data_IF_052343812752
#
_entry.id   IF_052343812752
#
_cell.length_a   1.000
_cell.length_b   1.000
_cell.length_c   1.000
_cell.angle_alpha   90.00
_cell.angle_beta   90.00
_cell.angle_gamma   90.00
#
_symmetry.space_group_name_H-M   'P 1'
#
loop_
_entity.id
_entity.type
_entity.pdbx_description
1 polymer ?
#
# COMPACT_ATOMS: atom_id res chain seq x y z
N UNK A 1 -21.39 -66.01 16.51
CA UNK A 1 -22.36 -66.38 17.55
C UNK A 1 -22.26 -65.17 18.33
N UNK A 2 -23.34 -64.28 17.98
CA UNK A 2 -25.02 -64.72 18.29
C UNK A 2 -24.64 -63.81 19.69
N UNK A 3 -25.52 -62.74 20.14
CA UNK A 3 -26.97 -61.95 19.01
C UNK A 3 -27.95 -60.95 20.12
N UNK A 4 -28.27 -60.12 19.32
CA UNK A 4 -29.55 -59.36 19.36
C UNK A 4 -29.35 -59.20 21.16
N UNK A 5 -30.24 -57.46 21.68
CA UNK A 5 -31.65 -56.24 20.92
C UNK A 5 -31.65 -55.61 21.64
N UNK A 6 -31.54 -54.27 21.61
CA UNK A 6 -32.74 -53.18 21.36
C UNK A 6 -33.06 -52.72 22.80
N UNK A 7 -33.67 -51.39 22.38
CA UNK A 7 -34.56 -50.38 23.29
C UNK A 7 -34.40 -48.93 24.16
N UNK A 8 -33.67 -47.49 23.83
CA UNK A 8 -35.45 -47.01 24.35
C UNK A 8 -34.23 -45.55 24.96
N UNK A 9 -35.71 -44.92 24.49
CA UNK A 9 -35.69 -43.21 23.65
C UNK A 9 -35.60 -42.31 25.08
N UNK A 10 -34.73 -41.67 25.39
CA UNK A 10 -35.30 -40.24 25.95
C UNK A 10 -34.59 -38.81 25.55
N UNK A 11 -35.09 -38.10 24.86
CA UNK A 11 -34.95 -36.46 24.64
C UNK A 11 -35.34 -35.56 25.96
N UNK A 12 -34.25 -34.78 26.61
CA UNK A 12 -34.54 -34.03 27.15
C UNK A 12 -33.70 -33.02 27.29
N UNK A 13 -33.47 -31.55 26.96
CA UNK A 13 -34.73 -30.48 26.68
C UNK A 13 -33.78 -29.40 26.29
N UNK A 14 -34.36 -28.54 25.59
CA UNK A 14 -33.72 -27.10 25.27
C UNK A 14 -34.48 -26.27 26.74
N UNK A 15 -33.54 -25.79 26.52
CA UNK A 15 -34.49 -23.92 27.25
C UNK A 15 -32.93 -23.02 26.76
N UNK A 16 -33.47 -22.29 25.52
CA UNK A 16 -33.03 -20.70 25.26
C UNK A 16 -33.81 -19.65 25.81
N UNK A 17 -33.33 -18.87 26.83
CA UNK A 17 -33.13 -17.81 27.41
C UNK A 17 -33.72 -16.69 26.63
N UNK A 18 -34.51 -15.85 26.07
CA UNK A 18 -35.51 -14.78 25.48
C UNK A 18 -35.72 -13.82 26.59
N UNK A 19 -35.17 -12.53 26.37
CA UNK A 19 -35.47 -11.37 27.08
C UNK A 19 -36.59 -10.85 26.50
N UNK A 20 -38.09 -10.43 26.97
CA UNK A 20 -38.53 -9.42 26.32
C UNK A 20 -38.78 -8.44 26.97
N UNK A 21 -39.06 -7.61 26.12
CA UNK A 21 -38.78 -5.99 26.56
C UNK A 21 -39.93 -5.36 25.79
N UNK A 22 -41.07 -4.95 26.85
CA UNK A 22 -42.41 -4.70 26.82
C UNK A 22 -42.25 -2.94 27.02
N UNK A 23 -42.99 -2.80 25.43
CA UNK A 23 -43.17 -1.70 24.94
C UNK A 23 -44.36 -1.45 25.25
N UNK A 24 -44.61 -0.10 26.11
CA UNK A 24 -46.04 0.40 26.60
C UNK A 24 -46.56 1.83 26.16
N UNK A 25 -47.08 2.25 24.44
CA UNK A 25 -47.54 2.96 24.50
C UNK A 25 -48.54 4.15 25.75
N UNK A 26 -47.85 5.59 25.37
CA UNK A 26 -49.29 6.40 25.84
C UNK A 26 -49.23 7.76 24.90
N UNK A 27 -50.27 8.01 24.30
CA UNK A 27 -50.45 9.39 23.42
C UNK A 27 -51.10 10.57 24.24
N UNK A 28 -50.99 11.68 23.97
CA UNK A 28 -50.74 12.93 24.41
C UNK A 28 -52.16 13.85 24.78
N UNK A 29 -52.95 14.96 25.56
CA UNK A 29 -54.31 15.59 25.44
C UNK A 29 -54.01 16.73 26.64
N UNK A 30 -54.59 17.89 26.66
CA UNK A 30 -53.74 19.35 26.36
C UNK A 30 -54.39 20.09 27.57
N UNK A 31 -54.11 21.40 27.87
CA UNK A 31 -54.21 22.61 28.24
C UNK A 31 -54.01 23.65 28.91
N UNK A 32 -53.57 24.60 28.83
CA UNK A 32 -53.69 25.75 30.05
C UNK A 32 -52.81 26.02 31.10
N UNK A 33 -51.86 27.08 31.20
CA UNK A 33 -52.19 28.39 32.25
C UNK A 33 -50.92 29.16 31.67
N UNK A 34 -51.90 30.61 31.18
CA UNK A 34 -50.92 31.86 31.36
C UNK A 34 -50.81 32.64 32.05
N UNK A 35 -50.22 33.53 32.28
CA UNK A 35 -49.91 35.03 32.71
C UNK A 35 -48.81 35.31 33.60
N UNK A 36 -48.26 36.32 33.37
CA UNK A 36 -47.41 37.03 34.62
C UNK A 36 -46.32 37.52 33.60
N UNK A 37 -47.15 39.24 32.95
CA UNK A 37 -46.55 40.44 32.46
C UNK A 37 -45.35 40.92 33.70
N UNK A 38 -44.56 41.52 32.68
CA UNK A 38 -44.00 42.98 32.73
C UNK A 38 -43.16 43.45 32.09
N UNK A 39 -43.71 45.10 31.38
CA UNK A 39 -42.74 45.57 30.64
C UNK A 39 -41.93 46.48 31.56
N UNK A 40 -40.37 46.70 31.02
CA UNK A 40 -40.53 48.29 31.37
C UNK A 40 -39.16 49.00 29.61
N UNK A 41 -39.87 50.02 28.84
CA UNK A 41 -39.58 50.59 27.87
C UNK A 41 -39.20 52.00 28.09
N UNK A 42 -38.19 52.40 27.77
CA UNK A 42 -38.42 53.82 27.42
C UNK A 42 -36.87 54.50 27.11
N UNK A 43 -36.69 55.31 26.14
CA UNK A 43 -36.12 56.72 25.36
C UNK A 43 -34.95 56.78 25.03
N UNK A 44 -34.43 56.86 23.63
CA UNK A 44 -33.23 57.53 22.73
C UNK A 44 -33.93 59.37 22.96
N UNK A 45 -33.04 60.15 22.64
CA UNK A 45 -31.94 60.11 21.87
C UNK A 45 -30.82 61.07 22.33
N UNK A 46 -29.49 60.83 21.90
CA UNK A 46 -28.87 62.60 21.26
C UNK A 46 -27.37 62.82 21.17
N UNK A 47 -26.42 62.41 20.22
CA UNK A 47 -26.18 63.42 19.62
C UNK A 47 -24.57 63.32 20.07
N UNK A 48 -23.48 63.05 19.31
CA UNK A 48 -22.30 64.00 18.86
C UNK A 48 -20.66 63.42 19.65
N UNK A 49 -19.83 62.80 18.96
CA UNK A 49 -18.45 63.39 18.95
C UNK A 49 -17.40 62.12 19.29
N UNK A 50 -16.61 61.97 18.59
CA UNK A 50 -14.84 61.04 19.09
C UNK A 50 -15.02 59.79 19.46
N UNK A 51 -14.47 58.74 18.71
CA UNK A 51 -12.82 58.87 18.47
C UNK A 51 -13.05 57.68 17.45
N UNK A 52 -12.24 58.17 16.48
CA UNK A 52 -11.87 57.07 15.56
C UNK A 52 -10.58 57.05 15.32
N UNK A 53 -10.41 56.18 16.62
CA UNK A 53 -8.83 55.31 16.86
C UNK A 53 -8.38 53.14 16.42
N UNK A 54 -7.69 53.86 14.95
CA UNK A 54 -7.47 52.45 14.45
C UNK A 54 -6.90 51.44 14.90
N UNK A 55 -7.09 50.33 14.57
CA UNK A 55 -6.60 48.93 14.78
C UNK A 55 -6.99 48.25 13.63
N UNK A 56 -6.77 48.61 12.56
CA UNK A 56 -6.08 47.81 11.38
C UNK A 56 -4.97 46.77 11.43
N UNK A 57 -5.54 46.06 12.32
CA UNK A 57 -4.57 44.44 12.60
C UNK A 57 -4.59 44.11 11.03
N UNK A 58 -3.79 45.02 10.39
CA UNK A 58 -2.90 44.25 8.84
C UNK A 58 -2.30 42.54 9.81
N UNK A 59 -3.21 41.66 10.69
CA UNK A 59 -2.34 40.63 10.59
C UNK A 59 -2.84 39.58 9.19
N UNK A 60 -2.16 40.36 7.98
CA UNK A 60 -1.16 39.24 6.66
C UNK A 60 -0.70 38.49 7.16
N UNK A 61 -1.16 37.42 7.89
CA UNK A 61 -0.93 35.78 7.78
C UNK A 61 -0.14 35.88 6.70
N UNK A 62 1.47 36.07 6.14
CA UNK A 62 1.87 35.58 5.51
C UNK A 62 1.75 34.13 5.55
N UNK A 63 1.17 33.32 4.38
CA UNK A 63 1.02 32.59 4.11
C UNK A 63 2.49 31.74 3.93
N UNK A 64 3.00 30.89 4.78
CA UNK A 64 3.94 29.99 4.84
C UNK A 64 4.23 29.49 3.01
N UNK A 65 4.81 30.54 1.90
CA UNK A 65 5.33 29.90 0.94
C UNK A 65 5.02 28.23 0.83
N UNK A 66 4.42 27.28 0.35
CA UNK A 66 4.43 25.37 0.74
C UNK A 66 5.32 25.22 -0.19
N UNK A 67 6.05 25.01 0.32
CA UNK A 67 7.65 24.32 0.35
C UNK A 67 7.11 23.13 -0.72
N UNK A 68 7.47 23.25 -2.17
CA UNK A 68 7.51 22.28 -3.36
C UNK A 68 8.76 21.99 -3.74
N UNK A 69 9.40 20.82 -4.00
CA UNK A 69 10.73 20.73 -3.81
C UNK A 69 10.43 19.89 -5.09
N UNK A 70 9.93 19.72 -5.67
CA UNK A 70 9.40 19.18 -7.20
C UNK A 70 9.71 20.00 -8.48
N UNK A 71 10.95 18.99 -9.37
CA UNK A 71 10.84 19.52 -10.69
C UNK A 71 9.70 20.05 -11.57
N UNK A 72 8.67 18.62 -11.64
CA UNK A 72 7.89 18.70 -12.74
C UNK A 72 6.35 18.15 -11.50
N UNK A 73 5.52 18.60 -12.05
CA UNK A 73 3.98 18.05 -11.55
C UNK A 73 3.36 17.64 -13.24
N UNK A 74 2.92 16.35 -12.52
CA UNK A 74 1.89 15.31 -13.72
C UNK A 74 0.18 16.12 -13.05
N UNK A 75 -0.69 16.38 -13.78
CA UNK A 75 -1.81 17.08 -13.32
C UNK A 75 -2.92 16.57 -14.31
N UNK A 76 -2.98 15.55 -14.75
CA UNK A 76 -3.82 15.39 -15.54
C UNK A 76 -4.83 14.19 -15.26
N UNK A 77 -4.65 13.49 -13.73
CA UNK A 77 -5.47 13.08 -13.35
C UNK A 77 -6.24 13.75 -12.61
N UNK A 78 -8.03 13.80 -12.62
CA UNK A 78 -9.21 14.22 -12.15
C UNK A 78 -9.31 13.51 -10.33
N UNK A 79 -8.76 12.36 -10.03
CA UNK A 79 -8.81 11.76 -8.71
C UNK A 79 -7.77 11.33 -8.17
N UNK A 80 -7.33 10.54 -7.26
CA UNK A 80 -6.13 10.19 -6.15
C UNK A 80 -5.16 9.50 -7.11
N UNK A 81 -3.81 9.70 -7.14
CA UNK A 81 -2.93 8.77 -8.41
C UNK A 81 -2.67 7.91 -7.11
N UNK A 82 -3.15 6.40 -7.36
CA UNK A 82 -2.84 5.43 -6.74
C UNK A 82 -1.26 4.67 -6.91
N UNK A 83 -0.87 4.39 -7.79
CA UNK A 83 0.31 3.81 -8.04
C UNK A 83 1.26 4.64 -9.61
N UNK A 84 2.52 4.40 -9.16
CA UNK A 84 3.25 4.85 -9.89
C UNK A 84 4.80 4.15 -10.61
N UNK A 85 5.59 4.35 -12.07
CA UNK A 85 6.06 3.08 -12.11
C UNK A 85 7.03 3.53 -13.73
N UNK A 86 8.23 3.52 -13.17
CA UNK A 86 9.31 4.04 -14.13
C UNK A 86 9.62 2.98 -14.91
N UNK A 87 10.18 3.01 -16.44
CA UNK A 87 10.43 2.35 -17.08
C UNK A 87 11.99 2.39 -16.76
N UNK A 88 12.05 0.63 -17.17
CA UNK A 88 13.26 0.14 -16.18
C UNK A 88 14.16 -0.10 -17.32
N UNK A 89 14.23 0.12 -18.64
CA UNK A 89 15.01 0.73 -20.03
C UNK A 89 15.96 1.69 -20.06
N UNK A 90 15.09 2.86 -19.41
CA UNK A 90 15.53 4.21 -20.12
C UNK A 90 15.53 5.25 -19.59
N UNK A 91 14.58 5.08 -18.23
CA UNK A 91 13.88 5.99 -17.08
C UNK A 91 13.34 7.38 -17.74
N UNK A 92 13.09 7.20 -18.77
CA UNK A 92 12.56 8.81 -19.47
C UNK A 92 10.89 8.06 -19.41
N UNK A 93 9.99 7.79 -19.06
CA UNK A 93 9.00 7.63 -19.07
C UNK A 93 8.66 7.11 -17.85
N UNK A 94 7.41 7.69 -17.29
CA UNK A 94 6.72 7.20 -16.34
C UNK A 94 5.62 6.76 -16.86
N UNK A 95 4.77 5.88 -15.73
CA UNK A 95 3.16 5.66 -15.93
C UNK A 95 2.77 5.79 -14.45
N UNK A 96 1.65 6.23 -14.63
CA UNK A 96 0.82 6.17 -13.44
C UNK A 96 -0.70 5.34 -13.69
N UNK A 97 -1.24 5.28 -12.47
CA UNK A 97 -2.59 5.19 -12.38
C UNK A 97 -3.62 5.96 -11.34
N UNK A 98 -4.76 6.13 -11.47
CA UNK A 98 -5.30 6.96 -10.69
C UNK A 98 -7.10 6.67 -10.39
N UNK A 99 -7.63 7.12 -9.77
CA UNK A 99 -9.37 6.98 -9.27
C UNK A 99 -9.89 7.86 -10.20
N UNK A 100 -9.29 8.38 -11.40
CA UNK A 100 -10.48 8.72 -12.73
C UNK A 100 -10.38 7.40 -13.93
N UNK A 101 -10.26 6.13 -13.19
CA UNK A 101 -10.45 5.05 -14.25
C UNK A 101 -9.65 4.81 -15.40
N UNK A 102 -7.93 5.44 -15.39
CA UNK A 102 -7.28 5.66 -16.10
C UNK A 102 -5.95 5.85 -16.05
N UNK A 103 -5.18 5.45 -16.64
CA UNK A 103 -3.93 5.46 -16.67
C UNK A 103 -3.22 5.98 -17.80
N UNK A 104 -1.98 7.05 -16.98
CA UNK A 104 -0.90 7.63 -18.44
C UNK A 104 -0.03 7.30 -18.28
N UNK A 105 0.93 7.16 -19.50
CA UNK A 105 2.16 7.22 -19.87
C UNK A 105 3.35 8.72 -20.13
N UNK A 106 4.19 9.24 -19.14
CA UNK A 106 4.19 10.79 -19.30
C UNK A 106 6.12 9.93 -19.66
N UNK A 107 6.18 11.49 -20.37
CA UNK A 107 7.86 11.61 -20.43
C UNK A 107 8.40 12.38 -19.57
N UNK A 108 9.32 11.98 -18.81
CA UNK A 108 9.81 12.41 -17.32
C UNK A 108 10.52 14.00 -17.70
N UNK A 109 10.71 14.15 -18.70
CA UNK A 109 11.29 15.75 -18.99
C UNK A 109 10.65 16.40 -19.19
N UNK A 110 9.66 16.35 -19.50
CA UNK A 110 8.69 17.55 -19.73
C UNK A 110 7.37 17.65 -19.18
N UNK A 111 6.77 16.21 -18.97
CA UNK A 111 5.85 15.81 -18.49
C UNK A 111 4.51 15.58 -19.82
N UNK A 112 5.09 15.43 -20.66
CA UNK A 112 4.30 15.17 -21.95
C UNK A 112 3.42 13.96 -21.62
N UNK A 113 1.99 14.03 -21.49
CA UNK A 113 1.43 12.71 -22.08
C UNK A 113 1.48 11.83 -23.49
N UNK A 114 2.35 10.98 -23.44
CA UNK A 114 2.48 10.43 -24.92
C UNK A 114 1.57 9.24 -24.70
N UNK A 115 0.68 8.42 -23.75
CA UNK A 115 -0.18 7.67 -23.98
C UNK A 115 -1.54 8.17 -22.89
N UNK A 116 -2.42 7.83 -23.16
CA UNK A 116 -3.83 7.67 -22.23
C UNK A 116 -4.58 6.20 -22.53
N UNK A 117 -4.39 5.34 -21.25
CA UNK A 117 -4.76 4.15 -21.00
C UNK A 117 -6.16 4.82 -20.91
N UNK A 118 -7.20 4.63 -21.77
CA UNK A 118 -8.91 4.71 -20.89
C UNK A 118 -9.32 3.27 -21.65
N UNK A 119 -11.00 3.33 -20.60
CA UNK A 119 -11.81 2.24 -20.98
C UNK A 119 -11.59 1.28 -19.98
N UNK A 120 -11.35 1.50 -18.86
CA UNK A 120 -11.32 0.87 -17.32
C UNK A 120 -12.56 0.98 -16.96
N UNK A 121 -12.83 0.12 -15.89
CA UNK A 121 -14.30 0.18 -15.58
C UNK A 121 -14.07 0.78 -14.07
N UNK A 122 -12.98 0.83 -13.50
CA UNK A 122 -13.04 1.29 -11.96
C UNK A 122 -11.64 1.74 -12.18
N UNK A 123 -11.19 2.62 -10.55
CA UNK A 123 -9.55 3.00 -10.30
C UNK A 123 -8.72 2.16 -10.72
N UNK A 124 -7.84 2.63 -11.84
CA UNK A 124 -6.54 2.31 -11.83
C UNK A 124 -5.47 2.28 -10.53
N UNK A 125 -5.35 0.73 -10.09
CA UNK A 125 -4.60 0.64 -8.90
C UNK A 125 -3.33 -0.22 -9.02
N UNK A 126 -2.99 -0.74 -10.27
CA UNK A 126 -1.58 -1.32 -11.33
C UNK A 126 -1.53 -0.11 -12.63
N UNK A 127 -0.37 0.08 -12.11
CA UNK A 127 0.21 0.34 -13.69
C UNK A 127 1.62 0.47 -13.42
N UNK A 128 2.01 -0.89 -14.91
CA UNK A 128 3.71 -0.73 -14.45
C UNK A 128 4.22 -1.04 -16.28
N UNK A 129 5.33 -0.92 -16.39
CA UNK A 129 6.27 -1.07 -17.48
C UNK A 129 6.78 -2.73 -17.74
N UNK A 130 7.08 -3.14 -18.78
CA UNK A 130 7.50 -4.75 -18.98
C UNK A 130 9.06 -4.33 -19.00
N UNK A 131 9.68 -5.71 -18.73
CA UNK A 131 11.06 -5.81 -18.79
C UNK A 131 11.86 -4.59 -19.50
N UNK A 132 11.56 -3.93 -20.49
CA UNK A 132 11.77 -3.87 -21.76
C UNK A 132 11.03 -3.12 -22.25
N UNK A 133 10.38 -1.89 -21.30
CA UNK A 133 9.51 -1.46 -21.50
C UNK A 133 8.66 -1.29 -22.81
N UNK A 134 8.88 -2.27 -23.61
CA UNK A 134 7.60 -2.16 -25.30
C UNK A 134 6.30 -2.33 -24.21
N UNK A 135 5.83 -2.76 -23.51
CA UNK A 135 4.40 -3.01 -23.13
C UNK A 135 4.40 -2.15 -21.64
N UNK A 136 3.09 -1.60 -21.46
CA UNK A 136 2.49 -1.01 -20.47
C UNK A 136 1.33 -1.81 -19.90
N UNK A 137 1.40 -2.55 -18.67
CA UNK A 137 -0.14 -3.02 -18.20
C UNK A 137 -0.58 -2.18 -16.85
N UNK A 138 -2.34 -1.96 -16.57
CA UNK A 138 -2.69 -1.15 -16.52
C UNK A 138 -3.68 -2.65 -15.37
N UNK A 139 -4.04 -2.57 -14.05
CA UNK A 139 -5.25 -3.00 -13.78
C UNK A 139 -6.27 -2.21 -12.98
N UNK A 140 -7.08 -2.53 -12.96
CA UNK A 140 -8.28 -1.89 -11.96
C UNK A 140 -8.97 -2.69 -10.59
N UNK A 141 -9.63 -1.84 -9.75
CA UNK A 141 -9.95 -2.01 -9.23
C UNK A 141 -11.13 -3.51 -9.27
N UNK A 142 -11.85 -3.43 -10.37
CA UNK A 142 -12.85 -4.21 -10.79
C UNK A 142 -12.50 -5.46 -11.62
N UNK A 143 -11.00 -5.66 -11.87
CA UNK A 143 -9.98 -7.06 -12.26
C UNK A 143 -9.58 -6.89 -13.52
N UNK A 144 -10.18 -5.50 -14.37
CA UNK A 144 -9.75 -5.40 -15.87
C UNK A 144 -8.39 -5.01 -15.88
N UNK A 145 -7.84 -5.96 -16.45
CA UNK A 145 -6.01 -5.74 -16.95
C UNK A 145 -6.20 -5.09 -18.27
N UNK A 146 -5.71 -4.28 -18.30
CA UNK A 146 -5.37 -4.09 -20.30
C UNK A 146 -3.67 -3.70 -20.27
N UNK A 147 -3.14 -4.17 -21.48
CA UNK A 147 -1.85 -4.13 -21.88
C UNK A 147 -1.78 -3.57 -23.18
N UNK A 148 -0.62 -2.64 -23.47
CA UNK A 148 -0.80 -1.50 -24.18
C UNK A 148 0.62 -1.65 -24.55
N UNK A 149 0.71 -1.51 -25.91
CA UNK A 149 1.61 -1.51 -26.86
C UNK A 149 2.50 0.18 -27.11
N UNK A 150 3.79 0.44 -26.17
CA UNK A 150 3.83 2.19 -25.93
C UNK A 150 4.49 2.65 -27.57
N UNK A 151 4.99 1.67 -28.16
CA UNK A 151 5.30 2.31 -29.82
C UNK A 151 3.92 2.74 -30.78
N UNK A 152 3.12 2.04 -30.47
CA UNK A 152 1.86 2.20 -31.29
C UNK A 152 0.73 3.17 -30.58
N UNK A 153 1.03 2.91 -29.40
CA UNK A 153 -0.09 3.68 -28.55
C UNK A 153 -1.21 2.95 -28.66
N UNK A 154 -1.35 1.66 -28.72
CA UNK A 154 -2.37 0.89 -28.72
C UNK A 154 -2.54 -0.36 -27.64
N UNK A 155 -4.05 -0.66 -27.13
CA UNK A 155 -4.17 -1.44 -26.44
C UNK A 155 -3.75 -2.87 -27.72
N UNK A 156 -3.65 -3.75 -26.70
CA UNK A 156 -3.02 -4.93 -27.28
C UNK A 156 -3.67 -6.00 -26.77
N UNK A 157 -3.99 -6.48 -25.99
CA UNK A 157 -4.53 -7.12 -24.95
C UNK A 157 -5.60 -6.77 -23.39
N UNK A 158 -6.06 -7.59 -23.56
CA UNK A 158 -7.28 -7.33 -22.27
C UNK A 158 -7.93 -8.31 -21.67
N UNK A 159 -8.09 -8.57 -20.01
CA UNK A 159 -8.21 -9.53 -19.38
C UNK A 159 -9.34 -8.78 -18.07
N UNK A 160 -10.28 -9.79 -17.58
CA UNK A 160 -10.90 -9.39 -16.36
C UNK A 160 -10.76 -10.84 -15.27
N UNK A 161 -10.12 -10.28 -14.62
CA UNK A 161 -10.11 -11.71 -13.36
C UNK A 161 -10.80 -11.40 -12.15
N UNK A 162 -12.14 -10.51 -12.07
CA UNK A 162 -12.43 -10.34 -10.71
C UNK A 162 -11.60 -9.20 -9.59
N UNK A 163 -11.83 -9.49 -8.98
CA UNK A 163 -11.21 -8.43 -8.14
C UNK A 163 -9.42 -8.65 -7.70
N UNK A 164 -9.25 -7.25 -8.63
CA UNK A 164 -7.45 -7.53 -8.42
C UNK A 164 -6.89 -7.04 -7.37
N UNK A 165 -5.67 -8.00 -6.56
CA UNK A 165 -4.99 -7.50 -5.29
C UNK A 165 -3.72 -6.68 -5.69
N UNK A 166 -2.78 -7.28 -6.82
CA UNK A 166 -1.54 -7.20 -7.33
C UNK A 166 -1.34 -7.47 -8.88
N UNK A 167 -0.43 -7.05 -9.66
CA UNK A 167 -0.06 -7.21 -10.78
C UNK A 167 1.07 -6.94 -10.57
N UNK A 168 1.94 -8.03 -11.74
CA UNK A 168 3.31 -8.09 -11.86
C UNK A 168 4.09 -8.45 -13.58
N UNK A 169 4.46 -7.67 -13.80
CA UNK A 169 5.55 -8.19 -14.98
C UNK A 169 6.60 -9.01 -14.80
N UNK A 170 6.77 -10.11 -15.21
CA UNK A 170 8.21 -10.94 -15.27
C UNK A 170 9.35 -10.77 -15.43
N UNK A 171 10.55 -10.47 -14.57
CA UNK A 171 11.77 -9.93 -15.14
C UNK A 171 12.41 -9.52 -16.70
N UNK A 172 12.02 -10.78 -17.63
CA UNK A 172 12.75 -11.10 -18.52
C UNK A 172 11.98 -11.87 -19.69
N UNK A 173 10.36 -11.85 -19.79
CA UNK A 173 9.81 -12.16 -20.67
C UNK A 173 8.06 -11.24 -20.53
N UNK A 174 7.33 -10.95 -21.64
CA UNK A 174 6.13 -10.41 -21.39
C UNK A 174 5.41 -11.20 -20.91
N UNK A 175 5.40 -11.88 -19.88
CA UNK A 175 4.93 -12.11 -19.20
C UNK A 175 4.07 -11.71 -17.73
N UNK A 176 3.00 -11.97 -17.44
CA UNK A 176 1.61 -10.94 -16.39
C UNK A 176 1.68 -12.18 -15.63
N UNK A 177 1.87 -11.41 -14.09
CA UNK A 177 1.24 -12.51 -12.68
C UNK A 177 0.12 -11.33 -12.09
N UNK A 178 -0.66 -12.17 -11.82
CA UNK A 178 -1.80 -11.17 -10.66
C UNK A 178 -2.31 -12.14 -9.92
N UNK A 179 -2.43 -11.68 -8.60
CA UNK A 179 -3.00 -12.20 -7.38
C UNK A 179 -4.40 -11.36 -7.30
N UNK A 180 -5.08 -12.52 -7.02
CA UNK A 180 -6.97 -11.52 -6.86
C UNK A 180 -7.25 -12.06 -5.57
N UNK A 181 -8.65 -11.35 -5.06
CA UNK A 181 -9.57 -11.50 -3.81
C UNK A 181 -10.19 -12.84 -3.58
N UNK A 182 -10.21 -13.48 -4.85
CA UNK A 182 -10.20 -14.77 -4.52
C UNK A 182 -9.44 -16.07 -3.77
N UNK A 183 -8.28 -15.53 -3.76
CA UNK A 183 -6.98 -16.46 -3.71
C UNK A 183 -6.71 -17.22 -4.63
N UNK A 184 -6.52 -16.77 -6.06
CA UNK A 184 -6.12 -17.04 -7.26
C UNK A 184 -4.60 -16.30 -7.13
N UNK A 185 -4.00 -16.93 -8.24
CA UNK A 185 -2.80 -16.45 -8.97
C UNK A 185 -3.35 -16.84 -10.01
N UNK A 186 -3.52 -16.07 -11.29
CA UNK A 186 -3.01 -15.96 -12.83
C UNK A 186 -1.71 -15.45 -13.94
N UNK A 187 -1.29 -16.18 -14.63
CA UNK A 187 -0.35 -16.19 -14.93
C UNK A 187 -0.33 -15.94 -16.46
N UNK A 188 -0.05 -15.62 -17.23
CA UNK A 188 -1.00 -15.11 -19.18
C UNK A 188 0.78 -14.50 -19.55
N UNK A 189 0.67 -14.87 -20.79
CA UNK A 189 1.51 -14.80 -21.90
C UNK A 189 1.36 -13.97 -22.48
N UNK A 190 2.46 -12.83 -22.82
CA UNK A 190 1.18 -11.29 -23.89
C UNK A 190 1.90 -11.19 -25.06
N UNK A 191 1.23 -10.99 -26.09
CA UNK A 191 0.05 -10.75 -26.55
C UNK A 191 -0.85 -12.03 -26.58
N UNK A 192 0.30 -13.23 -26.26
CA UNK A 192 -0.96 -14.53 -27.16
C UNK A 192 -2.34 -14.77 -26.13
N UNK A 193 -2.09 -14.65 -24.63
CA UNK A 193 -3.33 -15.34 -24.15
C UNK A 193 -3.23 -16.28 -23.36
N UNK A 194 -2.46 -17.18 -23.26
CA UNK A 194 -1.59 -18.20 -23.29
C UNK A 194 -2.10 -18.03 -21.53
N UNK A 195 -2.69 -18.67 -20.57
CA UNK A 195 -3.03 -18.80 -19.41
C UNK A 195 -3.07 -19.82 -18.52
N UNK A 196 -2.67 -19.81 -17.20
CA UNK A 196 -2.42 -20.68 -15.91
C UNK A 196 -2.72 -20.05 -14.82
N UNK A 197 -3.45 -20.66 -14.16
CA UNK A 197 -3.99 -20.01 -13.04
C UNK A 197 -3.21 -21.23 -11.83
N UNK A 198 -2.89 -20.66 -10.57
CA UNK A 198 -2.56 -21.22 -9.40
C UNK A 198 -3.46 -21.01 -8.10
N UNK A 199 -4.03 -22.03 -8.33
CA UNK A 199 -5.41 -22.25 -6.46
C UNK A 199 -4.86 -22.32 -5.44
N UNK A 200 -4.66 -21.13 -4.98
CA UNK A 200 -4.91 -21.37 -3.23
C UNK A 200 -6.03 -21.84 -2.20
N UNK A 201 -5.98 -21.52 -1.06
CA UNK A 201 -6.95 -21.90 -0.18
C UNK A 201 -7.75 -21.12 0.02
N UNK A 202 -8.84 -20.36 -0.75
CA UNK A 202 -9.84 -19.43 -0.82
C UNK A 202 -9.39 -18.34 0.14
N UNK A 203 -8.56 -17.56 0.35
CA UNK A 203 -8.14 -16.61 0.95
C UNK A 203 -7.24 -15.82 0.07
N UNK A 204 -7.63 -14.25 0.32
CA UNK A 204 -7.06 -13.39 -0.65
C UNK A 204 -5.56 -13.40 -1.01
N UNK A 205 -5.28 -13.09 -2.49
CA UNK A 205 -3.97 -13.58 -2.62
C UNK A 205 -3.13 -11.55 -2.71
N UNK A 206 -2.67 -11.01 -1.40
CA UNK A 206 -3.09 -9.80 -0.97
C UNK A 206 -1.37 -9.10 -1.47
N UNK A 207 -0.20 -10.11 -1.78
CA UNK A 207 0.30 -9.29 -2.60
C UNK A 207 1.51 -10.71 -3.02
N UNK A 208 2.51 -10.60 -3.82
CA UNK A 208 2.76 -11.77 -4.94
C UNK A 208 4.25 -10.70 -5.74
N UNK A 209 5.13 -11.87 -5.64
CA UNK A 209 6.68 -11.37 -6.32
C UNK A 209 7.21 -12.16 -7.19
N UNK A 210 7.77 -11.72 -8.33
CA UNK A 210 8.52 -13.18 -9.07
C UNK A 210 9.82 -13.38 -8.45
N UNK A 211 10.23 -13.86 -8.40
CA UNK A 211 11.37 -14.20 -7.94
C UNK A 211 12.97 -13.84 -9.46
N UNK A 212 13.75 -13.69 -8.89
CA UNK A 212 15.06 -13.67 -10.16
C UNK A 212 15.54 -14.05 -10.57
N UNK A 213 15.10 -15.43 -10.87
CA UNK A 213 15.18 -16.77 -11.31
C UNK A 213 14.24 -16.85 -12.70
N UNK A 214 13.05 -15.74 -12.47
CA UNK A 214 12.32 -15.91 -13.25
C UNK A 214 10.78 -17.39 -13.57
N UNK A 215 11.56 -18.39 -12.40
CA UNK A 215 11.03 -19.43 -12.38
C UNK A 215 9.80 -19.94 -11.27
N UNK A 216 10.38 -19.16 -10.09
CA UNK A 216 9.44 -19.14 -8.82
C UNK A 216 8.83 -17.84 -8.84
N UNK A 217 7.68 -17.86 -7.96
CA UNK A 217 6.94 -16.68 -7.15
C UNK A 217 6.35 -17.10 -6.06
N UNK A 218 6.72 -16.01 -4.82
CA UNK A 218 6.16 -15.82 -3.81
C UNK A 218 5.00 -14.99 -3.70
N UNK A 219 3.69 -15.87 -2.89
CA UNK A 219 2.49 -15.31 -2.71
C UNK A 219 2.51 -15.35 -1.20
N UNK A 220 1.96 -14.35 -0.83
CA UNK A 220 1.46 -13.91 0.72
C UNK A 220 -0.25 -14.00 0.48
N UNK A 221 -0.78 -14.35 1.47
CA UNK A 221 -2.47 -14.64 1.80
C UNK A 221 -2.90 -13.53 3.07
N UNK A 222 -4.24 -13.40 3.33
CA UNK A 222 -4.46 -13.24 4.53
C UNK A 222 -4.97 -13.59 4.93
N UNK A 223 -4.62 -15.02 5.68
CA UNK A 223 -4.49 -15.74 6.67
C UNK A 223 -2.98 -16.13 7.37
N UNK A 224 -2.36 -15.22 6.64
CA UNK A 224 -0.84 -15.28 6.97
C UNK A 224 -0.14 -16.09 6.22
N UNK A 225 -0.74 -17.22 5.44
CA UNK A 225 0.19 -18.13 4.75
C UNK A 225 0.99 -17.42 3.65
N UNK A 226 2.43 -18.36 3.76
CA UNK A 226 2.98 -17.87 2.75
C UNK A 226 3.18 -18.83 1.05
N UNK A 227 3.16 -18.67 0.53
CA UNK A 227 3.73 -20.11 -0.73
C UNK A 227 4.94 -19.45 -1.52
N UNK A 228 5.40 -20.75 -1.83
CA UNK A 228 6.23 -20.44 -2.75
C UNK A 228 6.26 -21.22 -4.05
N UNK A 229 5.76 -21.07 -5.34
CA UNK A 229 5.03 -21.29 -6.51
C UNK A 229 6.28 -21.92 -7.86
N UNK A 230 6.23 -22.98 -8.53
CA UNK A 230 6.94 -23.17 -9.39
C UNK A 230 5.99 -22.69 -10.55
N UNK A 231 6.37 -21.74 -11.46
CA UNK A 231 5.72 -21.06 -12.16
C UNK A 231 5.49 -22.12 -13.86
N UNK A 232 6.43 -23.13 -13.76
CA UNK A 232 6.55 -23.96 -15.07
C UNK A 232 5.39 -25.50 -14.43
N UNK A 233 5.56 -25.74 -13.21
CA UNK A 233 4.81 -26.93 -13.05
C UNK A 233 3.68 -26.30 -12.68
N UNK A 234 3.49 -25.64 -12.04
CA UNK A 234 2.03 -24.86 -11.46
C UNK A 234 1.86 -25.11 -9.59
N UNK A 235 2.45 -26.19 -9.55
CA UNK A 235 2.54 -26.50 -7.70
C UNK A 235 3.45 -25.42 -6.93
N UNK A 236 2.59 -25.73 -5.64
CA UNK A 236 3.39 -24.69 -4.42
C UNK A 236 4.64 -25.32 -4.05
N UNK A 237 5.82 -25.10 -4.36
CA UNK A 237 6.67 -25.91 -3.97
C UNK A 237 7.19 -25.73 -2.27
N UNK A 238 6.63 -24.60 -1.48
CA UNK A 238 6.64 -24.43 0.00
C UNK A 238 5.35 -23.93 0.53
N UNK A 239 4.95 -24.15 1.51
CA UNK A 239 3.62 -23.71 2.10
C UNK A 239 4.37 -23.42 3.74
N UNK A 240 4.03 -22.07 3.67
CA UNK A 240 4.64 -21.42 5.11
C UNK A 240 3.47 -21.71 6.09
N UNK A 241 2.81 -21.56 6.78
CA UNK A 241 1.87 -21.38 7.63
C UNK A 241 1.73 -21.54 9.41
N UNK A 242 0.75 -21.72 9.76
CA UNK A 242 0.52 -21.92 11.23
C UNK A 242 1.56 -20.93 12.24
N UNK A 243 2.33 -21.65 12.92
CA UNK A 243 3.43 -21.60 13.93
C UNK A 243 4.15 -20.57 12.93
N UNK A 244 4.76 -21.27 11.47
CA UNK A 244 6.02 -20.88 10.70
C UNK A 244 5.17 -19.76 9.78
N UNK A 245 3.68 -19.46 9.84
CA UNK A 245 3.07 -18.70 9.20
C UNK A 245 3.51 -17.12 9.83
N UNK A 246 2.75 -16.13 9.02
CA UNK A 246 2.45 -14.87 9.73
C UNK A 246 0.48 -14.85 10.45
N UNK A 247 0.79 -14.28 11.70
CA UNK A 247 -0.76 -14.56 12.46
C UNK A 247 -1.92 -13.22 12.14
N UNK A 248 -1.58 -12.84 10.84
CA UNK A 248 -3.01 -12.02 10.21
C UNK A 248 -2.02 -11.75 8.39
N UNK A 249 -2.78 -10.92 8.58
CA UNK A 249 -2.72 -10.59 6.28
C UNK A 249 -1.43 -10.09 6.44
N UNK A 250 -0.62 -10.72 5.19
CA UNK A 250 0.42 -10.30 4.27
C UNK A 250 0.00 -8.94 3.79
N UNK A 251 0.94 -8.22 3.67
CA UNK A 251 0.68 -6.80 3.24
C UNK A 251 1.58 -6.43 2.45
N UNK A 252 2.74 -6.90 2.37
CA UNK A 252 4.25 -6.64 1.40
C UNK A 252 4.91 -7.65 1.70
N UNK A 253 5.92 -7.77 0.52
CA UNK A 253 6.86 -8.42 0.29
C UNK A 253 8.22 -7.85 -0.53
N UNK A 254 9.50 -8.56 -0.31
CA UNK A 254 10.22 -8.12 -1.22
C UNK A 254 11.41 -8.95 -1.51
N UNK A 255 12.16 -9.70 -2.08
CA UNK A 255 13.06 -10.47 -2.24
C UNK A 255 14.28 -9.81 -2.50
N UNK A 256 15.81 -10.51 -2.10
CA UNK A 256 16.78 -10.30 -2.32
C UNK A 256 17.61 -10.29 -3.59
N UNK A 257 18.50 -9.88 -3.98
CA UNK A 257 18.45 -9.89 -5.66
C UNK A 257 19.31 -11.27 -6.04
N UNK A 258 19.07 -12.22 -5.87
CA UNK A 258 19.60 -13.84 -6.23
C UNK A 258 18.24 -14.68 -6.29
N UNK A 259 17.27 -13.57 -5.41
CA UNK A 259 15.89 -14.91 -5.28
C UNK A 259 16.17 -15.63 -4.29
N UNK A 260 17.41 -16.28 -3.61
CA UNK A 260 16.83 -17.06 -1.88
C UNK A 260 16.65 -16.80 -0.51
N UNK A 261 16.18 -15.07 -0.72
CA UNK A 261 15.28 -14.95 0.56
C UNK A 261 14.42 -14.52 -0.13
N UNK A 262 13.40 -14.10 0.82
CA UNK A 262 11.84 -13.21 1.01
C UNK A 262 12.51 -12.62 1.82
N UNK A 263 11.50 -11.36 2.12
CA UNK A 263 11.22 -10.75 3.37
C UNK A 263 9.62 -10.52 3.44
N UNK A 264 8.78 -10.95 4.10
CA UNK A 264 7.86 -10.64 3.99
C UNK A 264 6.56 -9.82 5.41
N UNK A 265 6.22 -8.78 5.00
CA UNK A 265 5.32 -7.94 6.29
C UNK A 265 4.33 -8.23 6.21
N UNK A 266 3.51 -8.14 7.65
CA UNK A 266 1.70 -8.36 7.91
C UNK A 266 1.70 -7.56 9.35
N UNK A 267 0.68 -7.33 9.23
CA UNK A 267 -0.35 -6.56 9.97
C UNK A 267 -0.43 -7.71 11.55
N UNK A 268 0.60 -8.32 11.71
CA UNK A 268 1.34 -8.99 12.65
C UNK A 268 2.12 -8.44 13.62
N UNK A 269 2.68 -7.01 13.04
CA UNK A 269 3.80 -6.23 13.10
C UNK A 269 5.07 -6.91 12.65
N UNK A 270 5.20 -7.94 12.42
CA UNK A 270 6.83 -8.62 12.29
C UNK A 270 6.99 -8.56 10.59
N UNK A 271 8.19 -8.69 10.35
CA UNK A 271 8.81 -9.10 9.37
C UNK A 271 8.89 -10.41 9.49
N UNK A 272 8.87 -11.64 8.09
CA UNK A 272 9.88 -12.74 8.61
C UNK A 272 10.16 -12.84 7.39
N UNK A 273 11.89 -13.60 7.52
CA UNK A 273 12.75 -13.61 6.43
C UNK A 273 12.69 -15.33 6.11
N UNK A 274 12.35 -15.66 4.90
CA UNK A 274 12.14 -17.09 4.46
C UNK A 274 13.65 -17.16 3.42
N UNK A 275 13.72 -18.32 3.59
CA UNK A 275 14.35 -19.04 2.24
C UNK A 275 13.97 -20.09 1.20
N UNK A 276 13.61 -19.12 0.32
CA UNK A 276 13.06 -19.66 -0.80
C UNK A 276 13.14 -20.82 -1.16
N UNK A 277 14.43 -21.65 -1.26
CA UNK A 277 15.27 -23.10 -1.44
C UNK A 277 14.11 -24.03 -0.36
N UNK A 278 14.79 -23.78 0.90
CA UNK A 278 14.19 -24.84 1.82
C UNK A 278 13.00 -24.20 2.12
N UNK A 279 12.30 -23.31 2.13
CA UNK A 279 10.50 -23.31 3.06
C UNK A 279 10.88 -22.64 4.48
N UNK A 280 12.39 -22.41 5.05
CA UNK A 280 12.48 -22.14 6.07
C UNK A 280 12.00 -20.57 6.23
N UNK A 281 11.32 -20.24 7.75
CA UNK A 281 11.41 -19.14 8.46
C UNK A 281 13.38 -18.57 9.38
N UNK A 282 13.99 -18.55 8.88
CA UNK A 282 15.21 -18.09 9.38
C UNK A 282 15.68 -16.79 9.71
N UNK A 283 14.45 -15.93 10.20
CA UNK A 283 14.49 -14.48 10.73
C UNK A 283 13.01 -14.28 11.22
N UNK A 284 12.64 -13.55 12.48
CA UNK A 284 11.49 -13.15 12.24
C UNK A 284 11.91 -11.47 13.29
N UNK A 285 11.48 -10.40 12.63
CA UNK A 285 12.13 -8.83 12.51
C UNK A 285 10.78 -8.56 13.77
N UNK A 286 10.93 -7.76 14.67
CA UNK A 286 10.00 -6.80 14.88
C UNK A 286 10.39 -5.46 15.90
N UNK A 287 9.87 -4.55 16.32
CA UNK A 287 10.77 -3.13 16.74
C UNK A 287 10.31 -3.73 18.31
N UNK A 288 8.89 -4.62 18.80
CA UNK A 288 8.73 -5.17 20.01
C UNK A 288 9.20 -6.59 20.56
N UNK A 289 10.03 -6.84 19.88
CA UNK A 289 10.51 -8.53 20.32
C UNK A 289 9.56 -9.70 19.91
N UNK A 290 9.02 -9.51 18.87
CA UNK A 290 8.13 -10.89 18.42
C UNK A 290 7.11 -11.85 18.83
N UNK A 291 7.19 -10.91 20.26
CA UNK A 291 5.62 -11.69 21.37
C UNK A 291 4.11 -11.26 20.34
N UNK A 292 3.65 -12.53 19.99
CA UNK A 292 2.26 -11.76 19.20
C UNK A 292 1.94 -11.81 20.99
N UNK A 293 1.48 -10.13 21.06
CA UNK A 293 0.39 -9.86 22.29
C UNK A 293 -0.92 -10.68 22.61
N UNK A 294 -1.00 -11.33 23.62
CA UNK A 294 -1.95 -12.27 23.61
C UNK A 294 -2.88 -11.45 24.73
N UNK A 295 -2.86 -10.16 24.81
CA UNK A 295 -3.57 -9.31 25.89
C UNK A 295 -4.45 -8.88 24.64
N UNK A 296 -6.14 -9.18 25.63
CA UNK A 296 -7.58 -8.70 24.84
C UNK A 296 -7.68 -7.20 25.15
N UNK A 297 -6.49 -5.91 25.44
CA UNK A 297 -6.15 -4.95 25.53
C UNK A 297 -6.03 -4.35 23.73
N UNK A 298 -7.12 -3.85 23.34
CA UNK A 298 -6.65 -3.35 21.96
C UNK A 298 -5.47 -2.17 21.84
N UNK A 299 -4.78 -2.56 22.06
CA UNK A 299 -3.20 -1.50 21.96
C UNK A 299 -3.23 -1.39 19.67
N UNK A 300 -3.63 -0.68 19.56
CA UNK A 300 -3.53 -0.71 17.57
C UNK A 300 -2.33 -1.60 17.36
N UNK A 301 -3.03 -2.68 16.44
CA UNK A 301 -1.62 -3.68 15.92
C UNK A 301 -0.73 -2.53 15.01
N UNK A 302 0.44 -2.36 15.27
CA UNK A 302 1.87 -1.62 13.92
C UNK A 302 2.03 -2.34 13.08
N UNK A 303 1.01 -2.01 11.83
CA UNK A 303 1.40 -2.97 10.92
C UNK A 303 2.31 -2.91 9.99
N UNK A 304 3.15 -3.31 9.48
CA UNK A 304 4.10 -3.62 8.50
C UNK A 304 4.14 -3.18 7.32
N UNK A 305 4.13 -2.49 7.04
CA UNK A 305 3.46 -1.58 5.54
C UNK A 305 4.63 -1.75 4.28
N UNK A 306 5.86 -1.80 4.29
CA UNK A 306 6.79 -1.81 3.60
C UNK A 306 8.02 -2.60 4.15
N UNK A 307 8.70 -3.52 3.01
CA UNK A 307 10.19 -4.20 3.65
C UNK A 307 10.96 -4.49 2.27
N UNK A 308 11.93 -4.43 2.96
CA UNK A 308 13.03 -4.28 1.37
C UNK A 308 14.62 -4.90 1.64
N UNK A 309 15.45 -5.24 0.88
CA UNK A 309 16.89 -5.27 1.39
C UNK A 309 17.90 -4.59 0.86
N UNK A 310 18.64 -4.10 1.45
CA UNK A 310 20.15 -3.59 1.00
C UNK A 310 21.10 -4.21 0.24
N UNK A 311 21.34 -3.48 -0.59
CA UNK A 311 22.05 -4.47 -1.85
C UNK A 311 23.52 -4.66 -2.15
N UNK A 312 23.92 -3.68 -0.88
CA UNK A 312 25.42 -4.01 -0.93
C UNK A 312 25.72 -4.12 0.69
N UNK A 313 24.68 -4.41 1.64
CA UNK A 313 25.41 -4.60 2.88
C UNK A 313 24.21 -6.23 3.32
N UNK A 314 24.37 -6.78 4.70
CA UNK A 314 23.54 -7.58 4.82
C UNK A 314 22.31 -7.10 5.86
N UNK A 315 21.84 -5.68 4.77
CA UNK A 315 20.53 -5.14 6.25
C UNK A 315 19.22 -5.31 5.32
N UNK A 316 18.79 -5.08 6.04
CA UNK A 316 17.11 -5.14 5.98
C UNK A 316 15.99 -3.78 6.77
N UNK A 317 15.07 -3.36 6.17
CA UNK A 317 14.32 -2.34 6.48
C UNK A 317 13.24 -2.89 6.32
N UNK A 318 12.29 -2.62 7.74
CA UNK A 318 11.34 -2.67 8.02
C UNK A 318 10.39 -1.63 8.26
N UNK A 319 9.12 -0.81 6.95
CA UNK A 319 8.46 0.52 7.63
C UNK A 319 7.07 0.21 8.38
N UNK A 320 6.92 0.72 8.80
CA UNK A 320 5.62 0.44 9.78
C UNK A 320 4.48 1.93 9.82
N UNK A 321 3.47 1.42 10.17
CA UNK A 321 2.46 2.09 10.35
C UNK A 321 2.48 3.79 11.06
N UNK A 322 2.65 3.28 12.24
CA UNK A 322 3.31 4.11 13.02
C UNK A 322 4.41 5.45 12.64
N UNK A 323 4.93 4.89 11.06
CA UNK A 323 6.06 6.17 11.29
C UNK A 323 7.44 5.78 11.54
N UNK A 324 7.41 4.23 12.11
CA UNK A 324 8.74 3.52 12.47
C UNK A 324 9.49 3.13 11.44
N UNK A 325 10.61 3.23 10.86
CA UNK A 325 11.53 2.43 10.10
C UNK A 325 12.61 1.73 10.83
N UNK A 326 12.67 0.67 10.59
CA UNK A 326 13.73 -0.16 11.23
C UNK A 326 14.71 -1.16 10.88
N UNK A 327 15.75 -0.73 11.01
CA UNK A 327 17.06 -1.09 10.02
C UNK A 327 17.41 -2.34 11.02
N UNK A 328 17.70 -3.47 10.28
CA UNK A 328 18.51 -4.92 11.29
C UNK A 328 19.36 -5.43 10.49
N UNK A 329 20.03 -5.98 10.97
CA UNK A 329 21.22 -6.67 10.44
C UNK A 329 20.52 -7.65 10.32
N UNK A 330 20.62 -8.49 9.32
CA UNK A 330 20.21 -10.20 8.75
C UNK A 330 21.42 -11.54 9.56
N UNK A 331 22.21 -11.26 9.60
CA UNK A 331 23.21 -12.35 10.16
C UNK A 331 22.46 -12.57 11.70
N UNK A 332 22.50 -11.15 12.37
CA UNK A 332 22.44 -11.07 13.91
C UNK A 332 21.30 -11.37 14.21
N UNK A 333 20.52 -10.95 13.50
CA UNK A 333 18.64 -10.48 13.99
C UNK A 333 18.58 -8.82 14.82
N UNK A 334 19.90 -8.31 14.97
CA UNK A 334 20.13 -7.15 15.77
C UNK A 334 18.84 -6.06 15.09
N UNK A 335 18.59 -5.18 15.73
CA UNK A 335 18.09 -3.61 15.11
C UNK A 335 19.04 -3.17 15.52
N UNK A 336 19.52 -2.48 14.38
CA UNK A 336 20.36 -1.08 14.19
C UNK A 336 20.37 -0.02 14.49
N UNK A 337 18.96 0.39 13.90
CA UNK A 337 18.56 1.59 13.89
C UNK A 337 16.93 1.74 13.61
N UNK A 338 16.62 2.81 14.45
CA UNK A 338 14.88 2.58 14.77
C UNK A 338 14.62 4.20 14.20
N UNK A 339 14.36 4.59 13.08
CA UNK A 339 13.90 5.99 12.69
C UNK A 339 12.80 6.28 12.98
N UNK A 340 12.34 7.70 12.97
CA UNK A 340 10.76 7.84 13.46
C UNK A 340 10.94 8.74 12.26
N UNK A 341 9.06 8.95 11.85
CA UNK A 341 8.72 9.75 10.64
C UNK A 341 7.28 10.43 11.71
N UNK A 342 7.10 11.70 11.04
CA UNK A 342 5.52 12.35 11.95
C UNK A 342 4.32 11.35 11.70
N UNK A 343 4.45 10.56 10.76
CA UNK A 343 3.10 10.33 10.13
C UNK A 343 3.71 8.39 9.39
N UNK A 344 2.58 7.51 8.90
CA UNK A 344 2.99 5.97 8.43
C UNK A 344 3.89 6.09 6.98
N UNK A 345 4.18 5.27 7.61
CA UNK A 345 5.51 4.76 5.81
C UNK A 345 4.39 3.77 5.09
N UNK A 346 4.38 4.40 3.77
CA UNK A 346 3.67 3.96 2.98
C UNK A 346 4.36 2.88 1.99
N UNK A 347 5.72 2.95 1.54
CA UNK A 347 6.54 2.14 0.48
C UNK A 347 7.95 2.65 0.74
N UNK A 348 8.47 2.08 0.70
CA UNK A 348 10.38 1.85 0.96
C UNK A 348 11.36 1.15 0.00
N UNK A 349 12.21 2.11 -0.80
CA UNK A 349 12.65 1.18 -1.65
C UNK A 349 14.21 1.58 -1.39
N UNK A 350 14.98 0.58 -0.99
CA UNK A 350 16.39 0.43 -1.30
C UNK A 350 17.15 1.14 -2.54
N UNK A 351 18.29 1.88 -2.35
CA UNK A 351 18.96 2.34 -3.68
C UNK A 351 20.18 0.78 -4.21
N UNK A 352 20.04 1.00 -5.53
CA UNK A 352 20.62 -0.23 -6.05
C UNK A 352 22.57 -0.69 -5.34
N UNK A 353 22.90 0.54 -5.09
CA UNK A 353 24.27 0.73 -4.98
C UNK A 353 24.94 1.50 -3.89
N UNK A 354 24.01 1.85 -3.03
CA UNK A 354 24.14 2.43 -1.75
C UNK A 354 23.56 1.88 -0.50
N UNK A 355 23.38 2.70 0.32
CA UNK A 355 22.85 1.91 2.29
C UNK A 355 22.03 3.24 2.37
N UNK A 356 21.37 3.67 1.27
CA UNK A 356 20.18 4.54 1.59
C UNK A 356 19.11 3.41 1.30
N UNK A 357 17.92 3.98 1.99
CA UNK A 357 16.82 3.10 1.64
C UNK A 357 15.93 4.73 1.77
N UNK A 358 15.08 4.95 0.68
CA UNK A 358 14.07 6.25 0.39
C UNK A 358 12.63 5.20 1.32
N UNK A 359 11.88 6.45 1.97
CA UNK A 359 10.47 6.44 2.32
C UNK A 359 9.54 7.33 1.80
N UNK A 360 8.51 6.86 1.19
CA UNK A 360 7.41 7.74 1.52
C UNK A 360 5.97 7.51 2.57
N UNK A 361 5.78 9.05 2.59
CA UNK A 361 4.70 8.46 3.92
C UNK A 361 3.20 9.37 4.09
N UNK A 362 2.40 9.43 4.73
CA UNK A 362 1.25 9.89 4.89
C UNK A 362 1.34 11.26 4.91
N UNK A 363 2.30 11.70 5.02
CA UNK A 363 2.72 13.44 5.56
C UNK A 363 2.67 13.86 4.15
N UNK A 364 2.69 13.42 3.19
CA UNK A 364 2.87 13.84 1.72
C UNK A 364 4.10 14.08 1.49
N UNK A 365 5.44 13.72 2.20
CA UNK A 365 6.55 14.02 2.37
C UNK A 365 7.85 12.78 1.98
N UNK A 366 9.17 12.88 0.91
CA UNK A 366 9.62 11.83 0.67
C UNK A 366 11.26 11.98 1.48
N UNK A 367 11.42 10.37 1.99
CA UNK A 367 12.50 10.65 2.68
C UNK A 367 13.89 9.83 2.28
N UNK A 368 14.87 9.99 2.50
CA UNK A 368 16.10 9.27 1.92
C UNK A 368 16.60 9.27 3.68
N UNK A 369 17.04 7.91 4.24
CA UNK A 369 17.72 7.81 5.19
C UNK A 369 19.20 6.40 5.03
N UNK A 370 20.56 7.18 5.90
CA UNK A 370 21.42 6.10 5.59
C UNK A 370 21.56 4.95 6.80
N UNK A 371 21.25 3.88 5.77
CA UNK A 371 21.12 2.93 7.30
C UNK A 371 22.40 2.44 7.75
N UNK A 372 23.47 2.70 7.70
CA UNK A 372 24.69 2.81 7.95
C UNK A 372 24.45 3.44 9.62
N UNK A 373 24.00 4.94 9.23
CA UNK A 373 24.08 6.04 10.63
C UNK A 373 22.38 6.21 11.05
N UNK A 374 21.38 5.72 10.67
CA UNK A 374 20.10 6.14 10.86
C UNK A 374 19.76 7.47 11.02
N UNK A 375 20.70 8.08 10.33
CA UNK A 375 20.29 9.64 9.98
C UNK A 375 19.54 9.61 8.87
N UNK A 376 18.65 10.57 8.51
CA UNK A 376 17.58 11.50 7.80
C UNK A 376 18.77 12.32 6.75
N UNK A 377 19.07 11.79 5.72
CA UNK A 377 20.05 12.42 4.31
C UNK A 377 19.04 13.69 3.66
N UNK A 378 18.01 13.30 3.24
CA UNK A 378 17.09 14.75 2.53
C UNK A 378 15.92 14.38 3.07
N UNK A 379 15.11 15.22 3.09
CA UNK A 379 13.53 15.46 2.90
C UNK A 379 13.23 16.34 1.39
N UNK A 380 12.30 15.83 1.24
CA UNK A 380 11.53 16.15 -0.34
C UNK A 380 9.66 16.73 -0.32
N UNK A 381 9.26 17.68 -0.25
CA UNK A 381 8.06 17.87 0.17
C UNK A 381 7.30 18.41 -1.04
N UNK A 382 5.84 18.69 -1.10
CA UNK A 382 5.38 19.20 -2.69
C UNK A 382 3.89 18.66 -2.40
N UNK A 383 3.73 17.69 -1.81
CA UNK A 383 2.41 17.12 -2.19
C UNK A 383 1.34 18.08 -0.98
N UNK A 384 0.31 17.96 -1.24
CA UNK A 384 -0.51 18.58 -0.25
C UNK A 384 -1.52 17.71 0.41
N UNK A 385 -1.25 16.21 0.36
CA UNK A 385 -2.12 14.93 0.77
C UNK A 385 -1.27 14.21 0.67
N UNK A 386 -1.18 12.99 1.01
CA UNK A 386 -0.17 11.42 1.45
C UNK A 386 0.12 11.01 0.19
N UNK A 387 1.32 10.56 0.27
CA UNK A 387 2.48 10.12 -0.73
C UNK A 387 1.26 8.41 -0.85
N UNK A 388 0.87 7.66 -1.64
CA UNK A 388 0.34 6.77 -1.98
C UNK A 388 1.30 5.12 -2.54
N UNK A 389 2.03 6.34 -3.40
CA UNK A 389 3.15 5.03 -4.09
C UNK A 389 4.27 5.88 -4.48
N UNK A 390 5.55 5.53 -4.75
CA UNK A 390 6.85 5.68 -5.06
C UNK A 390 7.46 4.93 -5.90
N UNK A 391 8.80 5.64 -7.05
CA UNK A 391 9.60 4.67 -7.62
C UNK A 391 10.74 5.76 -7.44
N UNK A 392 11.89 5.30 -7.55
CA UNK A 392 13.42 5.91 -7.72
C UNK A 392 13.64 4.97 -9.17
N UNK A 393 14.50 5.95 -9.91
CA UNK A 393 15.51 5.28 -10.99
C UNK A 393 16.42 4.92 -10.17
N UNK A 394 17.16 3.68 -11.62
CA UNK A 394 18.50 2.93 -10.95
C UNK A 394 19.22 3.75 -10.09
N UNK A 395 19.61 5.08 -10.98
CA UNK A 395 20.82 5.99 -10.61
C UNK A 395 20.89 6.75 -9.26
N UNK A 396 19.40 6.08 -8.82
CA UNK A 396 19.19 7.42 -7.77
C UNK A 396 19.28 8.36 -7.65
N UNK A 397 18.98 9.05 -8.59
CA UNK A 397 18.82 10.64 -9.30
C UNK A 397 17.88 11.29 -9.61
N UNK A 398 16.40 10.33 -9.46
CA UNK A 398 14.95 10.96 -9.74
C UNK A 398 13.77 10.37 -8.92
N UNK A 399 12.93 10.77 -8.24
CA UNK A 399 12.03 9.92 -7.89
C UNK A 399 10.85 10.45 -8.66
N UNK A 400 9.88 9.64 -8.49
CA UNK A 400 8.64 10.01 -8.98
C UNK A 400 7.59 9.24 -8.33
N UNK A 401 6.77 9.86 -7.16
CA UNK A 401 5.66 10.01 -6.29
C UNK A 401 4.04 10.18 -6.73
N UNK A 402 3.18 9.14 -6.28
CA UNK A 402 1.78 9.75 -6.75
C UNK A 402 0.99 9.54 -5.52
N UNK A 403 -0.02 10.44 -5.43
CA UNK A 403 -0.48 11.46 -4.16
C UNK A 403 -2.70 11.09 -4.20
N UNK A 404 -2.46 11.32 -3.11
CA UNK A 404 -4.00 11.26 -2.63
C UNK A 404 -4.20 12.93 -3.61
N UNK A 405 -3.54 13.96 -3.24
CA UNK A 405 -3.80 15.16 -4.33
C UNK A 405 -3.97 15.35 -5.50
N UNK A 406 -4.31 13.74 -6.11
CA UNK A 406 -4.54 14.00 -7.61
C UNK A 406 -3.38 14.39 -8.78
N UNK A 407 -1.92 14.20 -8.25
CA UNK A 407 -0.95 14.61 -8.62
C UNK A 407 0.21 13.78 -8.47
N UNK A 408 1.13 13.33 -9.56
CA UNK A 408 2.00 12.66 -9.70
C UNK A 408 3.04 13.88 -9.47
N UNK A 409 4.12 13.68 -8.38
CA UNK A 409 5.15 14.47 -8.68
C UNK A 409 7.05 14.18 -8.60
N UNK A 410 7.65 14.18 -9.92
CA UNK A 410 8.98 14.47 -10.16
C UNK A 410 9.87 15.28 -9.34
N UNK A 411 10.98 14.43 -8.13
CA UNK A 411 12.19 14.87 -7.74
C UNK A 411 13.69 14.95 -8.25
N UNK A 412 14.66 16.21 -8.60
CA UNK A 412 15.11 15.67 -8.55
C UNK A 412 16.29 15.39 -7.27
N UNK A 413 16.62 14.27 -7.00
CA UNK A 413 17.01 13.42 -5.97
C UNK A 413 18.79 14.09 -5.99
N UNK A 414 19.11 14.95 -5.16
CA UNK A 414 20.23 15.88 -5.12
C UNK A 414 20.98 15.29 -3.74
N UNK A 415 22.42 14.74 -4.00
CA UNK A 415 22.96 14.73 -2.92
C UNK A 415 24.42 15.96 -2.32
N UNK A 416 24.15 16.43 -1.51
CA UNK A 416 24.88 17.42 -1.15
C UNK A 416 26.59 17.04 -1.50
N UNK A 417 26.98 15.99 -1.66
CA UNK A 417 28.79 15.35 -1.93
C UNK A 417 28.44 14.02 -2.62
N UNK A 418 28.43 14.59 -3.99
CA UNK A 418 28.41 12.85 -4.74
C UNK A 418 30.13 12.69 -5.61
#
# INVERSE_FOLDING_TARGET
MDNTEENAVELHGDEEIIEVIDLNDTEPGPDDLADGLEDVDFEDPGNADDDNEGWETEDEMEAEAEQDDSELTFSKHTGSVFCVSLDPATNNLAVTGGEDDKAYVWRVSDGEVLLECTGHKDSVTCAMFSHDSSLVASGDMSGLIKVWKVETKEEIWSFEVGDLEWLEWHPCAPVLLAGTNDGNVWMWKIPGGDCKTFQSAAYQATSGKILSDGKRAVVGYEDGTVRVWDLKQGNAIHVIKGQDGHQGALTCLASNKDGSLVLTGSVDSCAKLINTITGKVVGVFSVDGGKAKQSKDEEESNSVESVGFCNILPLIAVGYLDGTLAVFDISTQVMRHRCHHEAGIVHLQWEESSSVVSTCCLDGALRLWDARSGNMVSEYRGHTAEILDFTINREATLAVTASGDNQAKVFCLQRPDR
#
